data_IF_702484374073
#
_entry.id   IF_702484374073
#
_cell.length_a   1.000
_cell.length_b   1.000
_cell.length_c   1.000
_cell.angle_alpha   90.00
_cell.angle_beta   90.00
_cell.angle_gamma   90.00
#
_symmetry.space_group_name_H-M   'P 1'
#
loop_
_entity.id
_entity.type
_entity.pdbx_description
1 polymer ?
#
# COMPACT_ATOMS: atom_id res chain seq x y z
N UNK A 1 2.65 -15.53 -27.56
CA UNK A 1 3.59 -14.44 -27.58
C UNK A 1 5.08 -15.67 -26.98
N UNK A 2 6.23 -15.02 -27.81
CA UNK A 2 7.68 -16.15 -26.91
C UNK A 2 7.90 -15.46 -25.74
N UNK A 3 8.59 -16.57 -25.08
CA UNK A 3 8.80 -16.10 -23.22
C UNK A 3 10.59 -15.75 -23.48
N UNK A 4 10.56 -14.46 -22.89
CA UNK A 4 11.55 -13.60 -23.00
C UNK A 4 11.91 -12.12 -23.20
N UNK A 5 10.57 -11.67 -24.12
CA UNK A 5 10.49 -10.74 -24.31
C UNK A 5 9.89 -9.34 -22.90
N UNK A 6 11.22 -8.32 -23.42
CA UNK A 6 10.50 -7.39 -22.18
C UNK A 6 9.08 -7.07 -22.03
N UNK A 7 8.78 -6.44 -23.19
CA UNK A 7 7.20 -6.12 -23.50
C UNK A 7 5.86 -7.04 -23.12
N UNK A 8 6.35 -8.34 -23.26
CA UNK A 8 5.57 -9.45 -23.00
C UNK A 8 4.35 -9.27 -22.26
N UNK A 9 4.54 -9.25 -21.10
CA UNK A 9 3.79 -8.44 -20.48
C UNK A 9 2.64 -7.54 -20.79
N UNK A 10 3.48 -6.13 -20.76
CA UNK A 10 2.57 -4.89 -21.25
C UNK A 10 1.55 -5.30 -22.38
N UNK A 11 2.39 -5.98 -23.33
CA UNK A 11 1.53 -5.94 -24.74
C UNK A 11 0.29 -7.18 -24.40
N UNK A 12 0.57 -8.29 -23.69
CA UNK A 12 -0.69 -8.98 -23.15
C UNK A 12 -1.53 -7.94 -22.46
N UNK A 13 -0.81 -7.43 -21.30
CA UNK A 13 -2.08 -6.69 -20.76
C UNK A 13 -2.99 -5.77 -21.62
N UNK A 14 -2.37 -5.01 -22.64
CA UNK A 14 -3.29 -3.96 -23.67
C UNK A 14 -4.17 -4.87 -24.47
N UNK A 15 -3.65 -6.03 -25.10
CA UNK A 15 -4.72 -7.02 -25.61
C UNK A 15 -6.12 -7.50 -24.32
N UNK A 16 -5.70 -8.14 -22.91
CA UNK A 16 -6.57 -8.37 -22.33
C UNK A 16 -7.44 -7.19 -21.83
N UNK A 17 -6.84 -5.89 -22.06
CA UNK A 17 -8.01 -4.54 -21.75
C UNK A 17 -8.74 -4.43 -22.71
N UNK A 18 -8.05 -4.85 -23.91
CA UNK A 18 -9.07 -4.37 -25.50
C UNK A 18 -9.95 -5.56 -25.41
N UNK A 19 -9.93 -6.78 -24.91
CA UNK A 19 -10.92 -7.40 -25.06
C UNK A 19 -11.99 -7.64 -24.05
N UNK A 20 -11.40 -7.15 -22.75
CA UNK A 20 -12.52 -6.77 -21.79
C UNK A 20 -13.13 -5.47 -21.49
N UNK A 21 -12.91 -4.20 -22.45
CA UNK A 21 -12.78 -3.04 -22.27
C UNK A 21 -14.70 -2.58 -21.76
N UNK A 22 -15.17 -3.42 -22.07
CA UNK A 22 -16.88 -3.00 -21.90
C UNK A 22 -17.39 -3.58 -20.30
N UNK A 23 -16.57 -4.56 -19.51
CA UNK A 23 -16.62 -5.15 -18.72
C UNK A 23 -15.51 -4.52 -17.50
N UNK A 24 -14.66 -4.27 -18.30
CA UNK A 24 -13.05 -3.82 -17.14
C UNK A 24 -13.64 -2.62 -16.28
N UNK A 25 -13.78 -2.39 -15.09
CA UNK A 25 -13.93 -1.87 -13.71
C UNK A 25 -15.55 -1.96 -13.34
N UNK A 26 -16.12 -2.69 -13.74
CA UNK A 26 -17.62 -3.31 -13.37
C UNK A 26 -17.41 -4.74 -12.40
N UNK A 27 -17.22 -5.75 -13.30
CA UNK A 27 -17.45 -6.74 -12.67
C UNK A 27 -16.04 -7.85 -12.95
N UNK A 28 -15.18 -7.26 -13.47
CA UNK A 28 -13.93 -8.08 -13.75
C UNK A 28 -12.80 -7.14 -13.89
N UNK A 29 -11.81 -7.55 -13.07
CA UNK A 29 -10.38 -7.07 -12.89
C UNK A 29 -9.48 -7.76 -13.39
N UNK A 30 -8.45 -7.67 -14.44
CA UNK A 30 -7.04 -8.06 -15.03
C UNK A 30 -6.19 -7.82 -14.89
N UNK A 31 -4.97 -8.53 -14.08
CA UNK A 31 -3.59 -8.12 -14.64
C UNK A 31 -3.09 -9.60 -15.27
N UNK A 32 -2.20 -9.13 -16.74
CA UNK A 32 -1.75 -10.09 -16.73
C UNK A 32 -2.07 -11.56 -17.17
N UNK A 33 -1.96 -12.51 -16.77
CA UNK A 33 -2.65 -14.21 -16.76
C UNK A 33 -3.73 -14.25 -15.88
N UNK A 34 -3.89 -13.33 -14.15
CA UNK A 34 -4.67 -13.20 -13.26
C UNK A 34 -6.09 -12.56 -13.54
N UNK A 35 -7.27 -13.06 -13.29
CA UNK A 35 -8.43 -12.62 -13.58
C UNK A 35 -9.60 -12.91 -12.57
N UNK A 36 -10.19 -11.62 -11.92
CA UNK A 36 -10.94 -11.77 -11.28
C UNK A 36 -12.42 -11.34 -11.67
N UNK A 37 -13.01 -12.22 -11.03
CA UNK A 37 -14.90 -11.61 -11.51
C UNK A 37 -15.61 -11.81 -10.32
N UNK A 38 -16.10 -10.52 -10.05
CA UNK A 38 -16.63 -10.17 -8.85
C UNK A 38 -17.99 -9.28 -9.00
N UNK A 39 -19.29 -9.68 -8.81
CA UNK A 39 -20.18 -9.18 -8.60
C UNK A 39 -20.82 -9.12 -7.10
N UNK A 40 -22.05 -8.41 -6.99
CA UNK A 40 -23.20 -8.26 -5.88
C UNK A 40 -23.73 -8.98 -5.29
N UNK A 41 -24.59 -9.70 -6.59
CA UNK A 41 -25.39 -10.85 -5.91
C UNK A 41 -25.34 -12.00 -6.77
N UNK A 42 -25.18 -13.05 -5.78
CA UNK A 42 -25.29 -14.53 -6.97
C UNK A 42 -25.81 -14.88 -8.46
N UNK A 43 -26.88 -14.80 -8.77
CA UNK A 43 -27.70 -14.50 -10.01
C UNK A 43 -27.25 -13.74 -10.97
N UNK A 44 -26.24 -12.36 -10.15
CA UNK A 44 -25.96 -11.70 -11.75
C UNK A 44 -24.38 -12.19 -11.76
N UNK A 45 -23.89 -12.70 -10.69
CA UNK A 45 -22.57 -13.35 -10.90
C UNK A 45 -22.45 -14.38 -12.06
N UNK A 46 -23.87 -15.50 -12.24
CA UNK A 46 -23.82 -15.93 -13.22
C UNK A 46 -23.99 -15.65 -14.71
N UNK A 47 -24.33 -14.23 -14.82
CA UNK A 47 -24.76 -13.74 -16.17
C UNK A 47 -23.20 -13.33 -16.40
N UNK A 48 -22.59 -12.63 -15.45
CA UNK A 48 -21.20 -12.03 -15.55
C UNK A 48 -20.33 -13.55 -16.06
N UNK A 49 -20.16 -14.08 -15.38
CA UNK A 49 -19.16 -15.09 -16.08
C UNK A 49 -19.78 -15.95 -17.22
N UNK A 50 -20.94 -15.59 -18.04
CA UNK A 50 -21.22 -15.98 -18.81
C UNK A 50 -20.72 -14.78 -19.89
N UNK A 51 -21.12 -13.84 -19.70
CA UNK A 51 -20.62 -13.09 -20.43
C UNK A 51 -19.25 -12.71 -20.73
N UNK A 52 -17.94 -13.20 -20.01
CA UNK A 52 -16.96 -13.09 -19.50
C UNK A 52 -16.37 -14.65 -20.44
N UNK A 53 -17.22 -15.82 -20.42
CA UNK A 53 -17.04 -16.98 -20.90
C UNK A 53 -17.28 -16.74 -22.43
N UNK A 54 -17.99 -15.44 -22.81
CA UNK A 54 -18.51 -15.73 -24.44
C UNK A 54 -17.38 -15.04 -24.57
N UNK A 55 -16.85 -13.54 -24.44
CA UNK A 55 -15.57 -12.89 -24.71
C UNK A 55 -14.48 -13.72 -24.89
N UNK A 56 -14.21 -14.86 -23.49
CA UNK A 56 -12.92 -15.86 -24.42
C UNK A 56 -13.08 -16.31 -25.33
N UNK A 57 -14.58 -17.19 -25.43
CA UNK A 57 -14.62 -18.15 -26.61
C UNK A 57 -14.54 -17.11 -28.11
N UNK A 58 -14.49 -15.70 -28.16
CA UNK A 58 -14.86 -15.32 -29.43
C UNK A 58 -13.68 -15.29 -29.52
N UNK A 59 -12.58 -14.55 -28.88
CA UNK A 59 -10.97 -14.59 -28.52
C UNK A 59 -10.11 -15.87 -28.78
N UNK A 60 -10.96 -17.05 -28.56
CA UNK A 60 -9.74 -18.64 -28.27
C UNK A 60 -9.09 -18.63 -27.60
N UNK A 61 -9.41 -18.08 -25.95
CA UNK A 61 -8.46 -18.20 -24.95
C UNK A 61 -8.83 -19.43 -24.48
N UNK A 62 -8.17 -20.23 -23.79
CA UNK A 62 -8.39 -21.36 -22.97
C UNK A 62 -8.17 -20.76 -21.25
N UNK A 63 -8.39 -21.32 -20.21
CA UNK A 63 -8.37 -21.02 -18.60
C UNK A 63 -7.77 -22.65 -18.59
N UNK A 64 -6.63 -22.02 -17.93
CA UNK A 64 -6.20 -23.23 -16.91
C UNK A 64 -7.27 -24.02 -15.76
N UNK A 65 -7.90 -24.96 -15.97
CA UNK A 65 -9.00 -25.76 -15.44
C UNK A 65 -8.83 -25.55 -13.73
N UNK A 66 -7.40 -26.53 -13.80
CA UNK A 66 -6.70 -26.66 -12.37
C UNK A 66 -6.63 -25.60 -11.86
N UNK A 67 -6.37 -24.33 -12.53
CA UNK A 67 -5.67 -22.82 -11.49
C UNK A 67 -7.41 -22.47 -11.06
N UNK A 68 -8.31 -22.52 -11.83
CA UNK A 68 -9.29 -21.70 -11.69
C UNK A 68 -10.16 -22.36 -10.60
N UNK A 69 -10.44 -21.19 -9.62
CA UNK A 69 -11.96 -21.12 -8.73
C UNK A 69 -13.23 -20.56 -8.95
N UNK A 70 -13.96 -21.49 -8.63
CA UNK A 70 -15.89 -21.10 -9.07
C UNK A 70 -16.50 -20.84 -7.59
N UNK A 71 -17.42 -19.78 -7.57
CA UNK A 71 -18.22 -19.78 -6.25
C UNK A 71 -17.77 -19.77 -4.81
N UNK A 72 -16.88 -19.11 -4.89
CA UNK A 72 -15.70 -19.14 -3.78
C UNK A 72 -15.91 -17.45 -3.04
N UNK A 73 -16.08 -17.40 -1.99
CA UNK A 73 -16.12 -16.25 -1.13
C UNK A 73 -14.96 -15.37 -0.91
N UNK A 74 -13.59 -15.82 -1.18
CA UNK A 74 -12.22 -14.99 -1.44
C UNK A 74 -11.67 -16.10 -2.56
N UNK A 75 -10.81 -14.74 -2.91
CA UNK A 75 -9.29 -15.71 -3.85
C UNK A 75 -7.88 -15.01 -4.00
N UNK A 76 -6.92 -15.65 -4.61
CA UNK A 76 -5.80 -15.15 -4.34
C UNK A 76 -5.57 -14.22 -5.64
N UNK A 77 -5.82 -13.24 -5.95
CA UNK A 77 -5.19 -12.24 -6.57
C UNK A 77 -4.02 -10.99 -6.14
N UNK A 78 -2.84 -11.39 -7.42
CA UNK A 78 -1.65 -10.38 -7.02
C UNK A 78 -0.81 -10.35 -5.95
N UNK A 79 -0.83 -11.78 -5.38
CA UNK A 79 -0.15 -12.43 -4.10
C UNK A 79 -1.40 -11.61 -2.68
N UNK A 80 -2.19 -11.03 -3.11
CA UNK A 80 -2.99 -10.95 -1.83
C UNK A 80 -4.11 -11.82 -1.81
N UNK A 81 -4.91 -12.03 -0.52
CA UNK A 81 -6.51 -12.64 -0.40
C UNK A 81 -7.74 -11.52 -1.03
N UNK A 82 -8.45 -11.69 -1.84
CA UNK A 82 -10.03 -10.40 -2.10
C UNK A 82 -10.90 -11.06 -1.77
N UNK A 83 -11.40 -10.73 -0.40
CA UNK A 83 -12.43 -10.94 0.31
C UNK A 83 -13.73 -9.69 0.57
N UNK A 84 -14.77 -10.64 0.68
CA UNK A 84 -15.68 -9.65 0.68
C UNK A 84 -15.76 -8.63 1.95
N UNK A 85 -14.42 -8.81 2.68
CA UNK A 85 -14.55 -7.53 3.73
C UNK A 85 -13.34 -6.55 2.97
N UNK A 86 -13.13 -7.11 2.28
CA UNK A 86 -11.19 -6.15 1.47
C UNK A 86 -10.42 -6.76 1.22
N UNK A 87 -9.27 -5.82 0.78
CA UNK A 87 -8.08 -6.94 0.58
C UNK A 87 -7.20 -7.48 1.94
N UNK A 88 -6.68 -8.79 1.94
CA UNK A 88 -6.35 -9.24 3.19
C UNK A 88 -4.75 -9.79 2.71
N UNK A 89 -4.07 -10.29 4.02
CA UNK A 89 -2.40 -10.38 3.77
C UNK A 89 -2.52 -11.84 3.26
N UNK A 90 -2.11 -12.92 2.49
CA UNK A 90 -2.38 -13.95 2.06
C UNK A 90 -1.66 -14.97 3.43
N UNK A 91 -2.47 -15.90 3.90
CA UNK A 91 -1.91 -16.01 5.32
C UNK A 91 -0.41 -17.15 5.18
N UNK A 92 -0.02 -17.60 4.09
CA UNK A 92 0.86 -18.33 3.63
C UNK A 92 2.16 -17.04 3.87
N UNK A 93 1.88 -16.59 3.99
CA UNK A 93 2.73 -15.31 3.86
C UNK A 93 3.78 -15.00 4.93
N UNK A 94 2.18 -14.58 6.22
CA UNK A 94 2.79 -14.28 7.16
C UNK A 94 2.80 -15.90 8.19
N UNK A 95 2.68 -17.21 7.32
CA UNK A 95 2.90 -18.36 8.33
C UNK A 95 4.57 -18.07 7.85
N UNK A 96 5.14 -17.44 6.68
CA UNK A 96 5.95 -18.30 6.47
C UNK A 96 7.04 -16.96 7.48
N UNK A 97 6.70 -16.05 7.74
CA UNK A 97 7.74 -15.19 8.88
C UNK A 97 7.81 -15.46 10.11
N UNK A 98 6.31 -15.95 10.40
CA UNK A 98 6.13 -16.34 12.11
C UNK A 98 6.50 -17.42 12.05
N UNK A 99 7.18 -18.46 11.12
CA UNK A 99 8.13 -19.54 11.16
C UNK A 99 9.42 -19.05 11.53
N UNK A 100 9.88 -18.06 11.17
CA UNK A 100 11.28 -17.59 10.81
C UNK A 100 11.56 -17.83 12.47
N UNK A 101 12.83 -18.22 12.78
CA UNK A 101 13.60 -18.37 13.87
C UNK A 101 14.62 -16.81 14.23
N UNK A 102 15.34 -16.38 15.12
CA UNK A 102 16.63 -15.91 15.34
C UNK A 102 17.39 -15.68 14.05
N UNK A 103 17.67 -14.99 13.13
CA UNK A 103 18.55 -14.45 11.58
C UNK A 103 19.71 -14.87 12.16
N UNK A 104 20.36 -15.12 12.14
CA UNK A 104 21.90 -15.82 12.27
C UNK A 104 22.75 -15.05 11.44
N UNK A 105 22.37 -14.47 10.30
CA UNK A 105 22.99 -13.91 8.59
C UNK A 105 22.46 -13.01 8.02
N UNK A 106 23.40 -11.74 8.10
CA UNK A 106 22.70 -10.31 6.49
C UNK A 106 21.77 -10.90 5.72
N UNK A 107 22.41 -12.53 4.91
CA UNK A 107 21.56 -12.83 3.74
C UNK A 107 19.43 -13.18 4.31
N UNK A 108 19.57 -13.57 5.37
CA UNK A 108 18.26 -13.77 6.08
C UNK A 108 17.45 -12.53 6.54
N UNK A 109 18.35 -11.77 6.85
CA UNK A 109 17.96 -9.91 7.19
C UNK A 109 17.16 -9.52 5.97
N UNK A 110 17.98 -10.28 5.01
CA UNK A 110 17.54 -9.25 3.67
C UNK A 110 16.34 -9.98 2.98
N UNK A 111 16.18 -11.02 3.26
CA UNK A 111 14.78 -11.97 2.70
C UNK A 111 13.76 -11.36 4.10
N UNK A 112 13.89 -11.25 4.70
CA UNK A 112 13.02 -10.60 6.23
C UNK A 112 12.38 -9.64 4.97
N UNK A 113 13.03 -8.58 5.07
CA UNK A 113 13.10 -7.36 4.90
C UNK A 113 12.58 -7.68 3.49
N UNK A 114 13.02 -8.06 2.24
CA UNK A 114 12.34 -8.43 0.74
C UNK A 114 10.43 -8.97 1.17
N UNK A 115 10.44 -9.83 2.16
CA UNK A 115 8.98 -10.39 2.65
C UNK A 115 7.77 -9.05 3.01
N UNK A 116 8.98 -8.29 3.96
CA UNK A 116 8.30 -7.40 4.81
C UNK A 116 7.97 -5.93 3.67
N UNK A 117 8.96 -5.97 2.93
CA UNK A 117 8.34 -4.85 1.49
C UNK A 117 7.09 -5.31 0.18
N UNK A 118 7.29 -6.61 0.49
CA UNK A 118 5.94 -7.01 -0.20
C UNK A 118 4.30 -7.09 0.83
N UNK A 119 4.39 -6.79 1.83
CA UNK A 119 3.43 -6.56 2.73
C UNK A 119 3.17 -5.06 3.30
N UNK A 120 4.12 -4.02 2.87
CA UNK A 120 4.40 -3.05 3.60
C UNK A 120 2.99 -1.94 3.13
N UNK A 121 2.35 -2.40 2.15
CA UNK A 121 0.86 -1.80 1.92
C UNK A 121 -0.06 -2.15 3.50
N UNK A 122 0.14 -3.23 4.36
CA UNK A 122 -0.50 -3.82 5.51
C UNK A 122 0.36 -3.11 6.92
N UNK A 123 1.29 -3.28 6.34
CA UNK A 123 2.41 -2.34 7.81
C UNK A 123 2.21 -0.94 7.89
N UNK A 124 1.34 -0.81 8.81
CA UNK A 124 1.58 0.80 9.30
C UNK A 124 2.99 1.56 10.02
N UNK A 125 4.18 1.93 9.36
CA UNK A 125 5.12 2.89 9.68
C UNK A 125 6.05 1.70 9.30
N UNK A 126 6.08 0.97 8.12
CA UNK A 126 7.09 0.13 7.91
C UNK A 126 8.56 0.28 8.45
N UNK A 127 8.67 1.18 7.76
CA UNK A 127 10.01 2.13 7.70
C UNK A 127 10.99 2.42 8.92
N UNK A 128 9.91 2.50 9.90
CA UNK A 128 10.67 2.44 11.56
C UNK A 128 10.51 0.85 12.41
N UNK A 129 9.32 0.52 12.00
CA UNK A 129 9.35 -0.89 12.27
C UNK A 129 11.03 -1.82 11.67
N UNK A 130 10.83 -1.37 10.62
CA UNK A 130 11.76 -2.60 9.90
C UNK A 130 13.16 -1.93 10.14
N UNK A 131 13.50 -0.45 10.90
CA UNK A 131 14.58 0.14 10.57
C UNK A 131 16.20 -0.53 11.31
N UNK A 132 16.03 -1.23 12.54
CA UNK A 132 16.99 -2.49 12.98
C UNK A 132 17.55 -3.27 12.05
N UNK A 133 16.80 -3.52 11.36
CA UNK A 133 16.92 -4.66 10.05
C UNK A 133 17.93 -3.68 9.15
N UNK A 134 17.13 -2.96 8.90
CA UNK A 134 17.95 -2.11 7.73
C UNK A 134 19.46 -1.99 8.24
N UNK A 135 19.49 -1.31 9.70
CA UNK A 135 20.92 -1.02 10.16
C UNK A 135 22.06 -2.10 10.58
N UNK A 136 21.30 -3.32 10.48
CA UNK A 136 21.78 -4.91 9.99
C UNK A 136 22.44 -5.12 8.84
N UNK A 137 21.57 -4.64 7.65
CA UNK A 137 22.12 -4.77 6.32
C UNK A 137 23.05 -4.08 6.29
N UNK A 138 23.45 -2.89 6.74
CA UNK A 138 24.32 -1.88 6.14
C UNK A 138 25.39 -2.14 6.94
N UNK A 139 25.40 -2.76 8.10
CA UNK A 139 27.04 -3.47 8.60
C UNK A 139 27.36 -4.92 8.38
N UNK A 140 27.46 -4.92 7.40
CA UNK A 140 27.32 -6.37 6.44
C UNK A 140 28.59 -7.21 7.47
N UNK A 141 29.48 -6.34 7.57
CA UNK A 141 31.10 -6.89 8.39
C UNK A 141 31.11 -7.32 9.87
N UNK A 142 30.28 -6.70 10.25
CA UNK A 142 30.24 -6.83 11.76
C UNK A 142 28.61 -7.04 12.09
N UNK A 143 28.17 -7.92 11.39
CA UNK A 143 27.11 -8.84 12.00
C UNK A 143 26.50 -9.45 13.33
N UNK A 144 25.67 -8.62 14.20
CA UNK A 144 25.45 -8.84 15.82
C UNK A 144 23.98 -8.83 15.44
N UNK A 145 23.62 -10.02 15.96
CA UNK A 145 21.64 -9.81 16.17
C UNK A 145 21.96 -9.35 17.35
N UNK A 146 21.31 -8.52 17.78
CA UNK A 146 21.20 -7.17 18.87
C UNK A 146 19.55 -7.42 19.31
N UNK A 147 19.26 -7.32 20.83
CA UNK A 147 18.30 -7.47 21.09
C UNK A 147 17.59 -6.37 20.68
N UNK A 148 17.65 -5.47 20.25
CA UNK A 148 16.45 -4.14 19.46
C UNK A 148 16.11 -4.80 18.21
N UNK A 149 17.21 -5.69 17.97
CA UNK A 149 16.51 -6.68 16.42
C UNK A 149 15.33 -7.60 17.15
N UNK A 150 15.89 -8.31 17.90
CA UNK A 150 14.79 -9.61 18.84
C UNK A 150 13.82 -8.87 18.72
N UNK A 151 13.85 -7.86 19.33
CA UNK A 151 12.52 -6.90 19.97
C UNK A 151 11.76 -6.51 18.56
N UNK A 152 12.41 -6.10 17.74
CA UNK A 152 11.77 -5.58 16.51
C UNK A 152 11.02 -6.46 15.76
N UNK A 153 11.55 -7.59 15.75
CA UNK A 153 11.08 -9.08 15.25
C UNK A 153 10.12 -9.59 15.38
N UNK A 154 9.80 -9.65 16.96
CA UNK A 154 8.75 -10.41 17.48
C UNK A 154 7.68 -8.91 17.38
N UNK A 155 7.88 -7.97 17.40
CA UNK A 155 6.98 -7.09 17.56
C UNK A 155 6.30 -7.04 15.85
N UNK A 156 6.95 -7.07 14.92
CA UNK A 156 6.57 -7.33 13.22
C UNK A 156 5.39 -8.79 13.67
N UNK A 157 6.39 -9.67 13.97
CA UNK A 157 5.32 -11.06 14.16
C UNK A 157 4.00 -10.56 14.32
N UNK A 158 3.37 -10.31 16.03
CA UNK A 158 2.47 -9.80 16.94
C UNK A 158 1.76 -9.00 15.69
N UNK A 159 1.97 -8.14 15.16
CA UNK A 159 1.38 -7.47 14.27
C UNK A 159 1.06 -7.61 12.84
N UNK A 160 1.64 -8.54 12.63
CA UNK A 160 1.54 -9.70 11.57
C UNK A 160 0.59 -10.56 11.86
N UNK A 161 0.74 -11.05 12.88
CA UNK A 161 -0.48 -12.04 13.52
C UNK A 161 -2.30 -11.60 13.61
N UNK A 162 -2.36 -9.99 13.19
CA UNK A 162 -3.51 -9.53 13.17
C UNK A 162 -4.06 -8.13 12.15
N UNK A 163 -3.28 -8.72 11.03
CA UNK A 163 -3.00 -7.57 9.54
C UNK A 163 -4.20 -6.69 9.79
N UNK A 164 -4.11 -5.58 9.35
CA UNK A 164 -5.83 -4.49 9.16
C UNK A 164 -6.08 -5.33 7.76
N UNK A 165 -7.12 -4.99 7.41
CA UNK A 165 -7.79 -5.06 6.16
C UNK A 165 -7.87 -4.47 5.63
N UNK A 166 -7.56 -4.22 4.44
CA UNK A 166 -7.76 -2.72 3.46
C UNK A 166 -9.18 -2.98 2.81
N UNK A 167 -9.67 -1.58 2.62
CA UNK A 167 -10.38 -1.26 2.17
C UNK A 167 -10.32 -0.46 0.48
N UNK A 168 -11.58 -1.13 -0.37
CA UNK A 168 -11.02 -0.34 -1.53
C UNK A 168 -12.32 1.31 -1.65
N UNK A 169 -11.55 2.68 -2.01
CA UNK A 169 -13.08 3.73 -1.49
C UNK A 169 -13.78 3.25 -3.21
N UNK A 170 -14.78 3.22 -3.00
CA UNK A 170 -16.15 4.02 -3.69
C UNK A 170 -15.80 5.14 -4.74
N UNK A 171 -16.44 4.88 -5.99
CA UNK A 171 -16.28 6.28 -7.26
C UNK A 171 -16.11 7.35 -6.20
N UNK A 172 -15.67 8.38 -6.25
CA UNK A 172 -16.04 9.77 -6.20
C UNK A 172 -15.82 9.70 -4.43
N UNK A 173 -15.71 9.00 -4.11
CA UNK A 173 -16.00 8.90 -2.50
C UNK A 173 -14.51 9.97 -1.91
N UNK A 174 -14.38 10.78 -1.11
CA UNK A 174 -13.70 11.59 -0.19
C UNK A 174 -12.80 10.86 0.35
N UNK A 175 -11.24 10.96 0.33
CA UNK A 175 -10.90 9.90 0.92
C UNK A 175 -9.79 10.72 2.40
N UNK A 176 -9.31 10.29 3.17
CA UNK A 176 -8.44 11.12 4.51
C UNK A 176 -7.01 10.64 4.38
N UNK A 177 -6.34 11.48 4.30
CA UNK A 177 -4.96 11.08 4.29
C UNK A 177 -3.94 11.58 5.38
N UNK A 178 -3.93 10.46 6.90
CA UNK A 178 -3.00 10.94 7.80
C UNK A 178 -1.59 10.86 8.07
N UNK A 179 -0.86 11.44 8.24
CA UNK A 179 0.52 11.79 7.83
C UNK A 179 1.13 11.66 9.15
N UNK A 180 2.56 11.00 9.55
CA UNK A 180 3.41 11.01 10.48
C UNK A 180 4.82 11.30 10.42
N UNK A 181 5.52 11.92 10.76
CA UNK A 181 6.86 12.68 10.68
C UNK A 181 7.64 12.11 11.79
N UNK A 182 8.39 10.92 12.31
CA UNK A 182 9.55 10.56 12.98
C UNK A 182 10.87 11.21 12.21
N UNK A 183 11.71 10.87 13.36
CA UNK A 183 13.39 11.24 13.29
C UNK A 183 13.88 10.83 11.94
N UNK A 184 13.47 9.76 11.88
CA UNK A 184 14.05 8.64 10.50
C UNK A 184 13.33 8.03 9.25
N UNK A 185 12.00 8.28 9.44
CA UNK A 185 11.43 7.88 8.66
C UNK A 185 9.79 8.97 9.01
N UNK A 186 9.23 9.14 7.11
CA UNK A 186 7.70 9.55 7.50
C UNK A 186 6.63 8.91 6.60
N UNK A 187 5.73 8.69 7.21
CA UNK A 187 4.68 7.75 6.90
C UNK A 187 3.27 8.59 6.88
N UNK A 188 1.94 8.19 5.54
CA UNK A 188 1.35 8.04 5.00
C UNK A 188 0.42 7.17 5.17
N UNK A 189 -1.08 7.46 5.80
CA UNK A 189 -2.07 6.17 5.56
C UNK A 189 -3.03 6.71 5.13
N UNK A 190 -3.89 6.26 3.80
CA UNK A 190 -5.01 6.93 2.96
C UNK A 190 -6.11 5.83 3.83
N UNK A 191 -7.12 6.46 4.31
CA UNK A 191 -8.28 6.12 5.22
C UNK A 191 -9.80 6.22 4.41
N UNK A 192 -10.77 5.67 4.52
CA UNK A 192 -12.27 5.90 3.84
C UNK A 192 -12.79 5.80 5.28
N UNK A 193 -14.22 6.70 4.72
CA UNK A 193 -15.01 6.52 6.34
C UNK A 193 -16.39 5.85 5.57
N UNK A 194 -16.55 4.55 6.28
CA UNK A 194 -18.02 4.52 6.01
C UNK A 194 -18.66 3.94 7.43
N UNK A 195 -19.68 4.91 7.65
CA UNK A 195 -20.43 4.72 8.60
C UNK A 195 -20.12 5.14 9.71
N UNK A 196 -19.28 6.23 9.83
CA UNK A 196 -18.26 7.03 10.31
C UNK A 196 -17.18 5.94 11.31
N UNK A 197 -16.73 4.57 10.66
CA UNK A 197 -15.54 4.02 10.94
C UNK A 197 -14.99 4.15 9.52
N UNK A 198 -13.81 4.17 10.53
CA UNK A 198 -12.18 4.16 9.47
C UNK A 198 -11.74 2.63 9.54
N UNK A 199 -11.83 2.99 7.63
CA UNK A 199 -10.87 1.62 7.15
C UNK A 199 -9.73 1.99 6.43
N UNK A 200 -8.63 1.33 6.31
CA UNK A 200 -7.45 1.60 5.94
C UNK A 200 -7.57 1.37 4.79
N UNK A 201 -6.64 2.09 3.33
CA UNK A 201 -7.09 1.87 2.15
C UNK A 201 -5.48 1.31 1.99
N UNK A 202 -4.43 1.94 2.40
CA UNK A 202 -3.19 2.23 1.70
C UNK A 202 -2.31 2.53 3.16
N UNK A 203 -1.04 1.61 3.45
CA UNK A 203 0.23 2.57 4.36
C UNK A 203 1.43 2.71 3.76
N UNK A 204 1.75 3.88 3.55
CA UNK A 204 2.78 4.53 2.46
C UNK A 204 3.67 4.85 3.84
N UNK A 205 5.40 4.20 3.99
CA UNK A 205 6.46 4.33 4.35
C UNK A 205 7.28 4.39 4.02
N UNK A 206 8.37 5.46 4.51
CA UNK A 206 9.86 5.85 3.91
C UNK A 206 10.72 6.26 4.57
N UNK A 207 12.07 5.54 5.05
CA UNK A 207 13.18 5.67 5.95
C UNK A 207 13.70 6.60 5.17
N UNK A 208 14.13 7.71 5.51
CA UNK A 208 14.81 8.95 5.53
C UNK A 208 16.26 8.63 5.31
N UNK A 209 16.46 7.88 5.73
CA UNK A 209 18.39 7.40 5.45
C UNK A 209 18.38 6.48 4.49
N UNK A 210 17.29 5.99 3.67
CA UNK A 210 17.80 5.04 2.87
C UNK A 210 18.22 5.32 1.11
N UNK A 211 17.82 6.64 0.82
CA UNK A 211 18.67 7.35 -0.64
C UNK A 211 19.21 8.88 -0.27
N UNK A 212 18.83 9.79 0.75
CA UNK A 212 19.78 10.48 1.15
C UNK A 212 19.90 10.96 2.30
N UNK A 213 21.35 11.14 2.49
CA UNK A 213 21.54 11.67 4.02
C UNK A 213 20.50 13.38 4.58
N UNK A 214 20.23 13.79 3.31
CA UNK A 214 20.04 15.35 3.48
C UNK A 214 18.25 15.42 4.01
N UNK A 215 17.79 14.09 3.73
CA UNK A 215 16.32 14.11 4.27
C UNK A 215 16.61 14.00 5.57
N UNK A 216 17.06 13.33 6.93
CA UNK A 216 17.32 13.44 7.84
C UNK A 216 17.47 14.76 8.49
N UNK A 217 17.68 15.50 7.61
CA UNK A 217 18.38 16.88 8.16
C UNK A 217 16.70 18.15 8.06
N UNK A 218 15.99 17.65 6.91
CA UNK A 218 14.68 18.00 7.10
C UNK A 218 13.92 18.45 8.30
N UNK A 219 13.63 19.96 8.12
CA UNK A 219 12.29 20.41 8.76
C UNK A 219 11.42 18.78 9.47
N UNK A 220 10.38 19.31 10.27
CA UNK A 220 9.12 18.49 10.75
C UNK A 220 8.14 19.18 9.30
N UNK A 221 8.00 19.96 8.93
CA UNK A 221 7.43 20.48 7.81
C UNK A 221 7.79 20.29 6.21
N UNK A 222 8.77 19.91 6.42
CA UNK A 222 9.33 19.80 4.86
C UNK A 222 9.30 17.84 5.52
N UNK A 223 9.21 17.51 6.40
CA UNK A 223 9.04 15.76 6.24
C UNK A 223 7.78 15.52 5.85
N UNK A 224 6.54 16.34 6.37
CA UNK A 224 5.18 16.19 6.57
C UNK A 224 4.90 16.55 4.74
N UNK A 225 5.10 17.61 4.01
CA UNK A 225 5.24 17.74 2.69
C UNK A 225 5.52 16.83 1.86
N UNK A 226 6.97 16.27 1.93
CA UNK A 226 7.19 15.03 1.93
C UNK A 226 6.70 13.58 1.86
N UNK A 227 5.76 13.30 3.38
CA UNK A 227 4.94 12.04 3.50
C UNK A 227 4.02 12.58 1.93
N UNK A 228 3.41 13.70 2.05
CA UNK A 228 2.23 13.79 0.96
C UNK A 228 2.72 13.24 -0.39
N UNK A 229 3.83 14.20 -0.79
CA UNK A 229 4.58 14.01 -2.09
C UNK A 229 4.92 12.53 -2.25
N UNK A 230 5.65 11.77 -1.69
CA UNK A 230 5.39 9.90 -1.62
C UNK A 230 4.10 9.41 -1.83
N UNK A 231 3.09 10.43 -0.81
CA UNK A 231 1.72 9.13 -1.62
C UNK A 231 1.26 9.13 -2.41
N UNK A 232 1.30 10.92 -3.18
CA UNK A 232 0.86 11.37 -4.85
C UNK A 232 1.58 10.58 -5.42
N UNK A 233 3.55 10.38 -5.41
CA UNK A 233 3.84 9.44 -6.77
C UNK A 233 3.40 7.79 -6.31
N UNK A 234 3.80 6.92 -5.03
CA UNK A 234 3.18 5.90 -5.32
C UNK A 234 1.70 5.23 -5.62
N UNK A 235 0.73 6.94 -4.88
CA UNK A 235 -0.87 6.52 -5.14
C UNK A 235 -1.20 7.43 -6.20
N UNK A 236 -0.62 7.91 -6.95
CA UNK A 236 -1.16 8.14 -7.46
C UNK A 236 -2.25 8.43 -8.34
N UNK A 237 -2.97 6.76 -8.84
CA UNK A 237 -4.44 6.86 -9.38
C UNK A 237 -5.86 7.01 -8.08
N UNK A 238 -4.91 6.89 -6.72
CA UNK A 238 -5.94 7.49 -5.60
C UNK A 238 -6.29 8.97 -5.75
N UNK A 239 -4.94 9.76 -5.89
CA UNK A 239 -4.92 10.85 -5.95
C UNK A 239 -5.77 11.47 -7.28
N UNK A 240 -5.73 10.48 -8.72
CA UNK A 240 -6.17 11.20 -9.57
C UNK A 240 -7.82 11.10 -9.62
N UNK A 241 -8.16 9.70 -8.82
CA UNK A 241 -9.57 9.11 -9.00
C UNK A 241 -10.49 10.20 -7.73
N UNK A 242 -9.96 10.87 -6.46
CA UNK A 242 -10.57 11.31 -5.41
C UNK A 242 -9.86 12.34 -5.02
N UNK A 243 -10.68 12.74 -4.25
CA UNK A 243 -10.48 14.38 -3.24
C UNK A 243 -10.11 13.26 -2.67
N UNK A 244 -8.52 14.29 -1.92
CA UNK A 244 -8.09 13.84 -0.78
C UNK A 244 -7.99 14.94 0.00
N UNK A 245 -8.02 14.58 1.20
CA UNK A 245 -8.14 15.56 2.76
C UNK A 245 -6.74 14.84 3.52
N UNK A 246 -5.99 15.36 3.55
CA UNK A 246 -4.89 15.79 4.50
C UNK A 246 -5.06 16.05 5.74
N UNK A 247 -4.78 15.34 6.75
CA UNK A 247 -5.23 15.76 7.93
C UNK A 247 -3.83 16.06 8.73
N UNK A 248 -4.07 17.25 9.20
CA UNK A 248 -2.47 17.63 10.12
C UNK A 248 -2.56 18.81 10.81
N UNK A 249 -1.81 18.81 11.94
CA UNK A 249 -1.86 20.14 12.43
C UNK A 249 -0.85 21.27 11.89
N UNK A 250 0.27 20.87 11.12
CA UNK A 250 1.04 22.01 10.46
C UNK A 250 0.19 22.70 9.33
N UNK A 251 0.12 23.88 9.32
CA UNK A 251 -0.39 24.93 8.15
C UNK A 251 0.56 24.28 6.99
N UNK A 252 0.26 23.42 5.90
CA UNK A 252 0.38 22.95 5.13
C UNK A 252 0.22 23.95 3.85
N UNK A 253 -0.89 23.89 3.68
CA UNK A 253 -1.83 24.78 2.64
C UNK A 253 -1.12 25.85 2.36
N UNK A 254 -1.14 27.08 3.65
CA UNK A 254 -0.30 28.22 3.48
C UNK A 254 0.98 28.48 3.05
N UNK A 255 1.82 27.29 3.83
CA UNK A 255 3.61 26.95 3.25
C UNK A 255 3.40 26.96 1.68
N UNK A 256 2.54 26.13 1.39
CA UNK A 256 2.64 25.61 -0.29
C UNK A 256 2.37 26.01 -1.22
N UNK A 257 1.41 27.82 -0.64
CA UNK A 257 0.70 28.91 -1.64
C UNK A 257 1.65 30.00 -1.28
N UNK A 258 3.11 29.83 -0.69
CA UNK A 258 3.82 30.97 -0.50
C UNK A 258 5.05 31.05 -1.46
N UNK A 259 5.53 32.27 -1.75
CA UNK A 259 6.53 32.47 -2.98
C UNK A 259 7.51 32.27 -2.20
N UNK A 260 7.90 32.36 -0.37
CA UNK A 260 9.27 32.65 0.08
C UNK A 260 9.61 31.17 0.48
N UNK A 261 9.60 30.14 0.25
CA UNK A 261 10.21 28.82 0.79
C UNK A 261 11.06 28.62 -0.36
N UNK A 262 11.56 27.26 0.31
CA UNK A 262 12.72 26.95 -0.62
C UNK A 262 12.79 26.36 -1.82
N UNK A 263 13.59 26.54 -3.00
CA UNK A 263 13.30 25.59 -3.94
C UNK A 263 12.70 24.41 -4.28
N UNK A 264 12.90 23.47 -3.53
CA UNK A 264 12.42 22.51 -2.66
C UNK A 264 10.94 22.15 -2.98
N UNK A 265 10.18 23.31 -1.94
CA UNK A 265 9.01 23.37 -1.18
C UNK A 265 8.38 24.05 -2.09
N UNK A 266 8.55 24.45 -3.17
CA UNK A 266 7.97 25.41 -4.31
C UNK A 266 8.19 24.35 -5.21
N UNK A 267 9.08 23.16 -5.68
CA UNK A 267 8.90 22.17 -6.68
C UNK A 267 7.82 21.11 -6.44
N UNK A 268 7.97 20.73 -4.84
CA UNK A 268 7.09 20.01 -4.44
C UNK A 268 5.28 20.61 -4.33
N UNK A 269 5.21 22.01 -4.64
CA UNK A 269 3.84 22.76 -4.24
C UNK A 269 3.26 22.14 -6.02
N UNK A 270 4.16 22.37 -6.82
CA UNK A 270 3.98 22.45 -8.37
C UNK A 270 3.62 20.40 -8.78
N UNK A 271 4.28 19.48 -7.67
CA UNK A 271 3.73 18.15 -7.56
C UNK A 271 2.36 17.98 -7.29
N UNK A 272 2.08 18.74 -6.32
CA UNK A 272 0.57 18.34 -5.53
C UNK A 272 -0.05 19.27 -6.17
N UNK A 273 -0.45 20.80 -6.40
CA UNK A 273 -0.79 21.38 -7.05
C UNK A 273 -2.27 20.80 -8.75
N UNK A 274 -1.43 19.61 -9.02
CA UNK A 274 -2.39 19.11 -10.19
C UNK A 274 -2.87 17.86 -9.00
N UNK A 275 -3.21 17.56 -7.96
CA UNK A 275 -4.38 16.75 -7.53
C UNK A 275 -5.06 17.28 -6.64
N UNK A 276 -6.59 17.26 -6.36
CA UNK A 276 -7.58 17.81 -5.81
C UNK A 276 -7.07 17.13 -4.27
N UNK A 277 -5.89 18.05 -3.73
CA UNK A 277 -5.82 17.84 -2.18
C UNK A 277 -6.25 18.77 -1.74
N UNK A 278 -6.87 18.93 -0.11
CA UNK A 278 -7.52 19.91 0.86
C UNK A 278 -6.54 19.60 2.07
N UNK A 279 -6.18 20.26 3.01
CA UNK A 279 -5.81 20.70 4.10
C UNK A 279 -7.02 21.09 4.91
N UNK A 280 -7.12 20.02 6.27
CA UNK A 280 -7.91 20.05 7.39
C UNK A 280 -6.91 19.73 8.21
N UNK A 281 -7.55 20.54 9.62
CA UNK A 281 -6.70 20.37 11.15
C UNK A 281 -6.88 18.85 11.58
N UNK A 282 -6.55 18.44 11.98
CA UNK A 282 -6.31 17.35 13.00
C UNK A 282 -7.25 17.51 13.99
N UNK A 283 -8.53 16.90 13.79
CA UNK A 283 -9.21 17.05 15.53
C UNK A 283 -8.90 15.17 15.85
N UNK A 284 -9.71 15.58 17.65
CA UNK A 284 -8.73 14.26 18.39
C UNK A 284 -9.17 12.93 17.38
N UNK A 285 -8.35 11.91 17.99
CA UNK A 285 -8.43 10.92 17.22
C UNK A 285 -9.15 9.99 18.14
N UNK A 286 -10.35 10.12 16.91
CA UNK A 286 -11.20 8.80 17.46
C UNK A 286 -11.42 7.62 16.23
N UNK A 287 -10.76 6.36 16.49
CA UNK A 287 -10.54 4.98 15.68
C UNK A 287 -8.81 4.60 15.86
N UNK A 288 -8.95 3.00 15.49
CA UNK A 288 -8.15 1.96 15.87
C UNK A 288 -7.63 2.08 15.21
N UNK A 289 -7.77 2.89 13.68
CA UNK A 289 -6.73 2.95 12.61
C UNK A 289 -5.69 4.04 13.02
N UNK A 290 -5.80 4.93 13.61
CA UNK A 290 -5.03 6.02 14.23
C UNK A 290 -4.53 5.97 15.29
N UNK A 291 -5.27 4.83 16.46
CA UNK A 291 -4.52 4.06 17.67
C UNK A 291 -3.23 3.39 17.44
N UNK A 292 -3.38 2.78 16.48
CA UNK A 292 -2.19 1.88 15.73
C UNK A 292 -1.14 2.98 15.23
N UNK A 293 -1.66 3.68 14.26
CA UNK A 293 -0.84 5.25 13.80
C UNK A 293 0.35 5.94 15.25
N UNK A 294 -0.18 6.47 16.16
CA UNK A 294 -0.23 7.25 17.25
C UNK A 294 0.06 6.77 18.69
N UNK A 295 -0.43 5.55 18.39
CA UNK A 295 -0.38 5.02 20.16
C UNK A 295 1.04 4.64 20.68
N UNK A 296 1.98 4.83 19.23
CA UNK A 296 3.58 4.97 19.84
C UNK A 296 4.64 6.35 19.74
N UNK A 297 3.66 7.14 19.72
CA UNK A 297 4.67 8.56 20.21
C UNK A 297 4.27 8.48 21.75
N UNK A 298 3.09 7.62 22.32
CA UNK A 298 3.86 8.33 24.08
C UNK A 298 4.25 7.27 24.77
N UNK A 299 5.25 7.30 24.45
CA UNK A 299 6.42 6.64 25.19
C UNK A 299 7.64 7.25 25.22
N UNK A 300 8.10 8.06 26.29
CA UNK A 300 9.21 8.53 26.28
C UNK A 300 10.84 8.06 25.87
#
# INVERSE_FOLDING_TARGET
MPFGLKNAGSTYQRVMTRMFESQLGKNIKIYIDDIVVKSKMVLEHLWDLQAIFEILRNYKLHLNASKCSFGVGSGKFLGYMITHRGIEVNPNQIKVINNLRSLRNPKEVQNLTGMAAVLNRFISRSADRCRPFFMLINKWKDFEWTEECATAFQQLKDYLARPPIMSSPEPDEVIFAYITVALYAVNLVLIRVDGGVQQPVYYVSKSCKSLHKAEVRYLPLEKAILAVVLGTRKLSHYFQAHTVVVLTQLSLETILRSADYTRRVAKWGTILGVFDIKYMPRTSIKGQVLANLVAEFTKP
#
